data_IF_433764297392
#
_entry.id   IF_433764297392
#
_cell.length_a   1.000
_cell.length_b   1.000
_cell.length_c   1.000
_cell.angle_alpha   90.00
_cell.angle_beta   90.00
_cell.angle_gamma   90.00
#
_symmetry.space_group_name_H-M   'P 1'
#
loop_
_entity.id
_entity.type
_entity.pdbx_description
1 polymer ?
#
# COMPACT_ATOMS: atom_id res chain seq x y z
N UNK A 1 2.27 -4.88 -7.85
CA UNK A 1 1.43 -5.81 -7.42
C UNK A 1 0.73 -5.17 -6.21
N UNK A 2 1.31 -4.39 -5.37
CA UNK A 2 0.83 -3.33 -4.15
C UNK A 2 -0.64 -2.73 -5.05
N UNK A 3 -0.43 -2.44 -6.01
CA UNK A 3 -1.56 -1.69 -6.78
C UNK A 3 -3.05 -2.39 -7.10
N UNK A 4 -2.75 -3.79 -7.71
CA UNK A 4 -3.50 -4.75 -7.43
C UNK A 4 -4.00 -4.98 -6.80
N UNK A 5 -3.48 -5.00 -5.48
CA UNK A 5 -4.19 -5.70 -4.26
C UNK A 5 -4.88 -4.52 -3.47
N UNK A 6 -4.42 -3.81 -3.59
CA UNK A 6 -5.04 -2.19 -3.01
C UNK A 6 -6.42 -1.27 -3.51
N UNK A 7 -6.34 -1.41 -5.22
CA UNK A 7 -7.34 -1.01 -5.51
C UNK A 7 -8.09 -1.17 -7.18
N UNK A 8 -9.50 -0.49 -6.82
CA UNK A 8 -10.03 -0.60 -8.27
C UNK A 8 -9.39 -0.09 -9.44
N UNK A 9 -9.53 -0.67 -10.35
CA UNK A 9 -9.27 -0.12 -11.43
C UNK A 9 -9.25 1.41 -12.15
N UNK A 10 -10.11 2.41 -11.79
CA UNK A 10 -10.38 3.51 -11.43
C UNK A 10 -9.91 4.41 -10.37
N UNK A 11 -9.27 3.52 -9.43
CA UNK A 11 -8.15 4.58 -8.57
C UNK A 11 -7.21 4.49 -8.80
N UNK A 12 -6.83 3.35 -9.42
CA UNK A 12 -5.43 2.55 -9.61
C UNK A 12 -4.05 3.69 -9.56
N UNK A 13 -4.34 4.76 -10.46
CA UNK A 13 -3.92 6.18 -10.78
C UNK A 13 -2.91 6.82 -9.50
N UNK A 14 -4.28 7.01 -9.16
CA UNK A 14 -4.24 8.03 -7.76
C UNK A 14 -3.45 7.33 -5.89
N UNK A 15 -3.87 5.96 -6.49
CA UNK A 15 -2.94 4.87 -5.61
C UNK A 15 -1.82 4.80 -6.13
N UNK A 16 -1.48 4.70 -6.97
CA UNK A 16 -0.01 4.72 -7.48
C UNK A 16 0.93 6.14 -6.65
N UNK A 17 -0.14 6.85 -6.86
CA UNK A 17 0.57 8.18 -6.78
C UNK A 17 0.99 8.60 -5.11
N UNK A 18 -0.11 7.79 -4.22
CA UNK A 18 0.81 7.84 -2.96
C UNK A 18 1.98 6.91 -2.84
N UNK A 19 1.74 6.02 -3.46
CA UNK A 19 3.01 5.18 -3.27
C UNK A 19 4.12 6.02 -3.50
N UNK A 20 4.43 6.25 -4.67
CA UNK A 20 5.36 7.29 -5.64
C UNK A 20 6.03 8.64 -4.85
N UNK A 21 4.91 9.04 -4.30
CA UNK A 21 5.18 10.19 -3.38
C UNK A 21 5.87 9.78 -1.82
N UNK A 22 5.53 8.44 -1.60
CA UNK A 22 6.10 7.75 -0.12
C UNK A 22 7.64 7.63 -0.77
N UNK A 23 7.74 6.60 -2.00
CA UNK A 23 9.09 6.89 -2.24
C UNK A 23 10.42 7.70 -2.79
N UNK A 24 9.54 8.46 -3.09
CA UNK A 24 10.10 9.54 -3.31
C UNK A 24 10.88 10.83 -2.19
N UNK A 25 9.97 10.52 -1.11
CA UNK A 25 10.30 11.60 -0.20
C UNK A 25 11.01 10.36 1.28
N UNK A 26 11.84 9.46 1.44
CA UNK A 26 12.37 8.64 2.26
C UNK A 26 12.36 9.35 3.62
N UNK A 27 12.66 10.70 3.57
CA UNK A 27 13.01 11.32 5.07
C UNK A 27 11.48 11.58 5.58
N UNK A 28 10.45 11.44 5.19
CA UNK A 28 9.04 11.82 5.56
C UNK A 28 8.44 10.40 5.68
N UNK A 29 8.69 9.53 4.95
CA UNK A 29 8.04 7.72 4.67
C UNK A 29 9.12 6.79 4.18
N UNK A 30 10.28 6.51 5.05
CA UNK A 30 11.28 5.54 4.72
C UNK A 30 10.91 4.19 4.56
N UNK A 31 9.09 3.86 4.94
CA UNK A 31 8.51 2.54 4.40
C UNK A 31 7.24 3.18 4.20
N UNK A 32 7.32 2.13 3.02
CA UNK A 32 5.90 2.12 2.49
C UNK A 32 4.54 2.06 3.43
N UNK A 33 4.56 1.13 4.33
CA UNK A 33 3.83 0.75 5.01
C UNK A 33 2.08 0.31 4.37
N UNK A 34 2.32 -0.62 3.45
CA UNK A 34 1.37 -1.19 2.21
C UNK A 34 0.85 -2.43 3.17
N UNK A 35 -0.38 -2.61 3.57
CA UNK A 35 -1.04 -3.51 4.34
C UNK A 35 -0.37 -4.65 3.15
N UNK A 36 -1.15 -4.94 1.89
CA UNK A 36 -0.77 -6.20 1.25
C UNK A 36 0.30 -7.04 1.47
N UNK A 37 1.68 -6.26 1.64
CA UNK A 37 2.95 -6.66 1.73
C UNK A 37 3.04 -7.21 3.17
N UNK A 38 2.71 -6.93 4.07
CA UNK A 38 2.26 -7.27 5.49
C UNK A 38 1.58 -8.48 5.48
N UNK A 39 0.46 -8.87 4.87
CA UNK A 39 -0.30 -10.13 4.63
C UNK A 39 0.07 -11.05 4.03
N UNK A 40 0.86 -10.50 2.71
CA UNK A 40 1.62 -11.55 2.06
C UNK A 40 2.75 -12.08 3.02
N UNK A 41 3.59 -11.05 3.40
CA UNK A 41 4.70 -12.00 4.61
C UNK A 41 3.89 -13.00 5.73
N UNK A 42 2.90 -12.70 6.25
CA UNK A 42 2.11 -13.28 7.42
C UNK A 42 1.89 -14.69 6.47
N UNK A 43 1.06 -14.62 5.59
CA UNK A 43 0.15 -15.84 5.03
C UNK A 43 0.56 -16.10 3.92
N UNK A 44 1.74 -16.04 3.21
CA UNK A 44 1.97 -16.38 2.03
C UNK A 44 3.42 -17.11 2.81
N UNK A 45 4.43 -16.11 3.31
CA UNK A 45 6.03 -16.56 3.36
C UNK A 45 6.20 -16.95 4.88
N UNK A 46 5.57 -16.98 5.53
CA UNK A 46 5.42 -17.72 6.90
C UNK A 46 4.83 -18.84 7.15
N UNK A 47 4.18 -18.97 6.47
CA UNK A 47 3.00 -20.33 6.26
C UNK A 47 3.79 -21.59 5.62
N UNK A 48 4.96 -21.07 4.40
CA UNK A 48 5.87 -22.04 3.87
C UNK A 48 7.18 -21.79 4.45
N UNK A 49 7.77 -20.98 5.06
CA UNK A 49 9.01 -21.00 5.67
C UNK A 49 9.02 -21.43 6.83
N UNK A 50 7.86 -21.14 7.72
CA UNK A 50 7.81 -21.13 9.52
C UNK A 50 8.88 -20.15 9.37
N UNK A 51 9.17 -20.15 10.73
CA UNK A 51 10.64 -19.57 12.05
C UNK A 51 11.83 -19.93 10.98
N UNK A 52 11.54 -20.64 10.20
CA UNK A 52 13.29 -20.85 9.40
C UNK A 52 13.89 -20.05 8.49
N UNK A 53 12.81 -18.89 7.91
CA UNK A 53 13.37 -17.76 7.40
C UNK A 53 12.26 -16.51 7.61
N UNK A 54 12.57 -15.94 9.01
CA UNK A 54 11.89 -14.67 9.05
C UNK A 54 12.42 -13.71 8.54
N UNK A 55 13.32 -13.75 8.45
CA UNK A 55 14.07 -12.48 7.45
C UNK A 55 13.90 -12.18 6.09
N UNK A 56 13.38 -12.85 5.43
CA UNK A 56 12.02 -13.45 4.19
C UNK A 56 11.44 -12.97 3.88
N UNK A 57 10.51 -13.32 5.35
CA UNK A 57 9.28 -12.22 5.66
C UNK A 57 9.28 -10.94 5.78
N UNK A 58 10.17 -10.21 6.81
CA UNK A 58 10.48 -9.28 7.10
C UNK A 58 10.86 -8.50 6.06
N UNK A 59 11.32 -8.31 4.65
CA UNK A 59 12.08 -7.64 3.61
C UNK A 59 10.62 -7.87 2.57
N UNK A 60 9.90 -8.57 2.93
CA UNK A 60 8.30 -8.48 2.15
C UNK A 60 7.93 -7.41 2.62
N UNK A 61 7.08 -7.15 4.31
CA UNK A 61 6.75 -6.29 4.96
C UNK A 61 6.86 -5.36 4.77
N UNK A 62 6.14 -4.08 4.53
CA UNK A 62 6.97 -2.45 3.78
C UNK A 62 6.57 -2.04 5.03
N UNK A 63 6.15 -2.69 6.63
CA UNK A 63 5.79 -1.95 7.76
C UNK A 63 7.21 -2.17 8.64
N UNK A 64 8.03 -3.33 8.41
CA UNK A 64 9.11 -3.70 8.68
C UNK A 64 10.51 -2.82 8.08
N UNK A 65 10.11 -2.97 6.71
CA UNK A 65 11.94 -2.71 5.90
C UNK A 65 11.35 -1.68 4.90
N UNK A 66 12.32 -1.04 4.60
CA UNK A 66 12.32 0.22 3.43
C UNK A 66 12.39 -0.07 2.10
N UNK A 67 11.39 0.96 1.42
CA UNK A 67 11.83 0.80 -0.15
C UNK A 67 10.66 -0.10 -0.37
N UNK A 68 10.50 -0.75 -1.29
CA UNK A 68 9.78 -1.46 -2.13
C UNK A 68 10.21 -3.15 -1.69
N UNK A 69 9.61 -4.13 -1.55
CA UNK A 69 9.60 -5.55 -1.40
C UNK A 69 10.51 -6.24 -2.33
N UNK A 70 11.04 -6.83 -1.86
CA UNK A 70 12.23 -7.88 -3.05
C UNK A 70 11.27 -8.16 -4.60
N UNK A 71 10.36 -8.87 -3.75
CA UNK A 71 9.52 -9.29 -5.93
C UNK A 71 8.04 -9.16 -5.20
N UNK A 72 7.61 -9.42 -6.66
CA UNK A 72 5.90 -8.85 -6.42
C UNK A 72 5.27 -9.94 -5.33
N UNK A 73 3.95 -9.53 -4.73
CA UNK A 73 3.27 -10.45 -3.97
C UNK A 73 1.94 -11.34 -4.75
N UNK A 74 1.43 -10.63 -5.77
CA UNK A 74 0.45 -10.99 -6.92
C UNK A 74 1.34 -10.71 -7.85
N UNK A 75 -0.38 -11.28 -9.27
CA UNK A 75 0.39 -11.61 -10.57
C UNK A 75 -0.69 -9.90 -10.96
N UNK A 76 -0.09 -8.67 -11.30
CA UNK A 76 -0.51 -7.68 -11.61
C UNK A 76 -1.56 -7.94 -12.79
N UNK A 77 -2.40 -7.13 -12.92
CA UNK A 77 -3.19 -6.75 -14.36
C UNK A 77 -2.56 -5.69 -15.30
N UNK A 78 -3.08 -5.71 -16.60
CA UNK A 78 -2.46 -4.37 -17.55
C UNK A 78 -2.65 -3.34 -16.65
N UNK A 79 -3.62 -3.43 -15.78
CA UNK A 79 -4.46 -1.83 -15.88
C UNK A 79 -3.69 -1.54 -14.28
N UNK A 80 -2.77 -2.29 -13.61
CA UNK A 80 -2.02 -2.28 -12.34
C UNK A 80 -0.63 -1.65 -12.74
N UNK A 81 -0.05 -2.41 -13.71
CA UNK A 81 0.95 -1.98 -14.67
C UNK A 81 1.38 -0.84 -15.16
N UNK A 82 0.25 -0.49 -15.99
CA UNK A 82 0.23 0.83 -16.32
C UNK A 82 -0.32 2.11 -15.30
N UNK A 83 -0.58 1.56 -14.27
CA UNK A 83 -0.82 3.23 -13.23
C UNK A 83 0.43 2.52 -12.41
N UNK A 84 1.21 1.68 -12.16
CA UNK A 84 2.47 2.20 -11.53
C UNK A 84 3.44 2.52 -12.77
N UNK A 85 3.79 2.66 -13.59
CA UNK A 85 4.25 3.36 -14.73
C UNK A 85 4.15 4.63 -15.16
N UNK A 86 2.85 5.10 -14.54
CA UNK A 86 1.96 6.40 -15.45
C UNK A 86 1.24 6.70 -13.95
N UNK A 87 1.51 7.19 -12.88
CA UNK A 87 0.85 7.28 -11.62
C UNK A 87 0.07 8.59 -12.13
N UNK A 88 -0.85 8.91 -11.19
CA UNK A 88 -1.53 10.54 -11.51
C UNK A 88 -0.36 11.40 -10.60
N UNK A 89 -0.68 12.42 -10.59
CA UNK A 89 -0.16 13.76 -10.51
C UNK A 89 -0.40 14.71 -9.42
N UNK A 90 -0.54 13.80 -8.09
CA UNK A 90 -0.79 14.22 -6.68
C UNK A 90 0.14 14.70 -5.60
N UNK A 91 -0.40 15.57 -4.97
CA UNK A 91 0.35 15.55 -3.63
C UNK A 91 -0.23 14.63 -2.33
N UNK A 92 -0.65 14.02 -2.62
CA UNK A 92 -0.87 12.67 -1.68
C UNK A 92 -0.27 11.87 -0.96
N UNK A 93 -0.34 11.86 0.38
CA UNK A 93 0.10 10.68 0.87
C UNK A 93 -0.56 9.43 2.03
N UNK A 94 -1.57 9.68 1.68
CA UNK A 94 -2.09 8.79 2.50
C UNK A 94 -3.60 8.36 1.39
N UNK A 95 -4.31 7.23 1.91
CA UNK A 95 -5.26 6.78 1.27
C UNK A 95 -6.27 6.53 2.18
N UNK A 96 -7.30 6.25 2.21
CA UNK A 96 -8.18 4.48 2.66
C UNK A 96 -9.52 4.51 2.05
N UNK A 97 -9.99 2.95 2.38
CA UNK A 97 -11.34 3.14 1.31
C UNK A 97 -12.47 2.60 2.38
N UNK A 98 -13.71 3.16 2.35
CA UNK A 98 -14.95 2.82 2.66
C UNK A 98 -15.08 1.29 2.45
N UNK A 99 -14.97 0.57 3.25
CA UNK A 99 -15.47 -0.94 2.87
C UNK A 99 -17.10 -1.18 2.27
N UNK A 100 -17.67 -0.33 2.75
CA UNK A 100 -19.35 -0.25 2.25
C UNK A 100 -19.66 0.58 1.36
N UNK A 101 -19.36 1.80 0.82
CA UNK A 101 -19.29 1.90 0.00
C UNK A 101 -18.39 1.93 -1.47
N UNK A 102 -17.36 1.54 -0.86
CA UNK A 102 -15.99 1.16 -2.26
C UNK A 102 -15.53 2.47 -2.29
N UNK A 103 -15.91 3.39 -1.66
CA UNK A 103 -15.54 5.09 -2.02
C UNK A 103 -14.08 5.17 -0.89
N UNK A 104 -13.13 5.62 -2.24
CA UNK A 104 -11.82 5.78 -1.89
C UNK A 104 -11.17 7.25 -1.56
N UNK A 105 -10.85 7.98 -0.26
CA UNK A 105 -10.24 8.87 0.42
C UNK A 105 -9.09 9.45 0.43
N UNK A 106 -8.40 10.16 -0.32
CA UNK A 106 -7.05 10.66 -0.36
C UNK A 106 -6.73 12.01 0.54
N UNK A 107 -5.09 12.03 1.15
CA UNK A 107 -4.60 13.06 1.79
C UNK A 107 -3.33 13.57 1.91
N UNK A 108 -3.30 14.69 2.05
CA UNK A 108 -1.70 14.93 2.07
C UNK A 108 -1.32 14.81 3.55
N UNK A 109 -1.96 14.97 4.45
CA UNK A 109 -1.69 14.89 6.04
C UNK A 109 -1.81 13.99 6.75
N UNK A 110 -1.60 13.49 7.89
CA UNK A 110 -1.78 12.49 8.45
C UNK A 110 -3.20 12.95 9.43
N UNK A 111 -3.48 14.41 9.36
CA UNK A 111 -4.78 14.68 10.48
C UNK A 111 -5.81 14.80 9.51
N UNK A 112 -5.56 15.16 8.17
CA UNK A 112 -6.69 14.76 6.89
C UNK A 112 -7.19 13.39 7.21
N UNK A 113 -5.56 12.56 7.05
CA UNK A 113 -6.11 10.97 6.82
C UNK A 113 -6.88 10.44 8.01
N UNK A 114 -6.68 10.87 9.34
CA UNK A 114 -7.61 10.50 10.37
C UNK A 114 -8.88 11.02 10.37
N UNK A 115 -9.08 12.11 10.28
CA UNK A 115 -10.77 12.36 9.44
C UNK A 115 -11.23 11.96 8.75
N UNK A 116 -10.29 11.26 7.26
CA UNK A 116 -10.89 10.00 5.83
C UNK A 116 -11.06 9.01 7.00
N UNK A 117 -10.71 8.31 7.46
CA UNK A 117 -10.82 6.82 8.56
C UNK A 117 -11.91 7.36 9.39
N UNK A 118 -12.31 8.31 9.98
CA UNK A 118 -13.59 7.83 10.72
C UNK A 118 -14.37 8.72 9.68
N UNK A 119 -14.57 9.31 8.79
CA UNK A 119 -15.77 9.23 7.62
C UNK A 119 -15.58 8.09 7.13
N UNK A 120 -14.93 6.96 6.62
CA UNK A 120 -14.78 5.87 6.30
C UNK A 120 -15.44 4.78 7.33
N UNK A 121 -15.67 4.98 8.57
CA UNK A 121 -15.80 3.99 9.51
C UNK A 121 -15.06 2.90 9.95
N UNK A 122 -13.66 3.46 9.23
CA UNK A 122 -12.59 2.36 10.27
C UNK A 122 -12.07 2.75 11.59
N UNK A 123 -11.52 1.71 11.81
CA UNK A 123 -10.97 1.40 13.44
C UNK A 123 -9.68 1.55 12.90
N UNK A 124 -8.52 2.29 13.09
CA UNK A 124 -7.22 2.02 12.68
C UNK A 124 -6.57 2.80 11.70
N UNK A 125 -5.75 2.50 11.18
CA UNK A 125 -4.87 2.65 10.28
C UNK A 125 -4.70 1.70 9.25
N UNK A 126 -4.42 1.50 7.74
CA UNK A 126 -4.60 1.26 7.44
C UNK A 126 -3.45 1.76 6.06
#
# INVERSE_FOLDING_TARGET
SIIQAEATSDQMANVSSVYWNRLTHPEVFPRLQADPTRDYANDEIMTHLGDRDKSVADYYNTYVSEGLPPGPINNPGMAAIEAALNPAETSYYYFCTDLRTKEFYYAETLEEHNANVRKAGLRGWS
#
